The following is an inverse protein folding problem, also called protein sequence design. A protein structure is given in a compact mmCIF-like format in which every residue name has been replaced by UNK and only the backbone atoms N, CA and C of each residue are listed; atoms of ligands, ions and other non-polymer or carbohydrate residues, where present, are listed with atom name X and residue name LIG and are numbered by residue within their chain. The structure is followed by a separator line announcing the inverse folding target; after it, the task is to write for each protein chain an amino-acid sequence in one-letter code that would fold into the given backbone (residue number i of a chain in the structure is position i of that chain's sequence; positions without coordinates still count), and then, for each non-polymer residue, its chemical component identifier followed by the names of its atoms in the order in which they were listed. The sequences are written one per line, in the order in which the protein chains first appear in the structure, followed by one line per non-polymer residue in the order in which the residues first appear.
data_IF_492562086171
#
_entry.id   IF_492562086171
#
_cell.length_a   1.000
_cell.length_b   1.000
_cell.length_c   1.000
_cell.angle_alpha   90.00
_cell.angle_beta   90.00
_cell.angle_gamma   90.00
#
_symmetry.space_group_name_H-M   'P 1'
#
loop_
_entity.id
_entity.type
_entity.pdbx_description
1 polymer ?
#
# COMPACT_ATOMS: atom_id res chain seq x y z
N UNK A 1 14.58 -21.11 -27.35
CA UNK A 1 15.27 -20.95 -26.02
C UNK A 1 14.76 -19.43 -25.22
N UNK A 2 14.16 -18.77 -25.77
CA UNK A 2 13.87 -17.70 -25.21
C UNK A 2 12.47 -17.47 -24.00
N UNK A 3 11.41 -18.39 -24.47
CA UNK A 3 10.18 -18.19 -23.80
C UNK A 3 10.23 -19.58 -22.55
N UNK A 4 11.03 -20.08 -22.73
CA UNK A 4 11.46 -20.96 -21.01
C UNK A 4 12.04 -19.90 -20.25
N UNK A 5 12.87 -18.85 -20.57
CA UNK A 5 13.44 -18.53 -19.89
C UNK A 5 12.35 -17.20 -19.36
N UNK A 6 11.93 -16.41 -20.31
CA UNK A 6 10.92 -15.69 -19.84
C UNK A 6 9.51 -16.25 -18.81
N UNK A 7 9.09 -17.75 -19.00
CA UNK A 7 8.10 -18.31 -18.13
C UNK A 7 8.99 -18.10 -17.23
N UNK A 8 10.08 -18.92 -16.56
CA UNK A 8 11.12 -19.33 -15.38
C UNK A 8 10.97 -18.01 -14.86
N UNK A 9 11.33 -16.60 -15.22
CA UNK A 9 11.63 -15.49 -15.07
C UNK A 9 10.44 -14.41 -14.92
N UNK A 10 9.03 -15.10 -15.25
CA UNK A 10 7.76 -14.64 -14.35
C UNK A 10 7.40 -15.17 -13.28
N UNK A 11 7.73 -16.38 -12.70
CA UNK A 11 7.47 -17.57 -11.92
C UNK A 11 8.20 -16.78 -10.71
N UNK A 12 9.69 -16.51 -11.24
CA UNK A 12 10.61 -16.08 -9.93
C UNK A 12 9.66 -14.36 -9.08
N UNK A 13 9.38 -13.76 -10.65
CA UNK A 13 8.56 -12.50 -10.37
C UNK A 13 7.61 -12.50 -9.05
N UNK A 14 6.32 -13.73 -9.70
CA UNK A 14 5.21 -13.71 -9.12
C UNK A 14 5.45 -14.29 -7.68
N UNK A 15 6.48 -14.85 -7.57
CA UNK A 15 7.22 -15.88 -6.36
C UNK A 15 7.30 -14.75 -4.70
N UNK A 16 8.05 -13.62 -6.19
CA UNK A 16 8.49 -12.53 -4.94
C UNK A 16 7.71 -11.73 -4.47
N UNK A 17 6.92 -11.41 -5.49
CA UNK A 17 5.93 -10.29 -5.24
C UNK A 17 4.84 -10.84 -3.68
N UNK A 18 4.85 -12.36 -3.83
CA UNK A 18 3.46 -12.90 -3.15
C UNK A 18 3.96 -12.77 -1.70
N UNK A 19 5.63 -12.81 -2.16
CA UNK A 19 6.37 -12.65 -0.75
C UNK A 19 5.83 -11.53 -0.08
N UNK A 20 6.72 -10.44 -0.77
CA UNK A 20 6.39 -8.87 -0.32
C UNK A 20 5.14 -8.69 0.31
N UNK A 21 3.73 -8.66 0.26
CA UNK A 21 2.76 -8.79 0.35
C UNK A 21 2.48 -9.71 1.76
N UNK A 22 2.87 -11.05 2.09
CA UNK A 22 2.85 -11.57 2.84
C UNK A 22 3.86 -11.17 4.41
N UNK A 23 4.77 -10.60 4.10
CA UNK A 23 5.72 -9.84 4.19
C UNK A 23 4.94 -8.62 5.17
N UNK A 24 4.23 -7.64 3.93
CA UNK A 24 3.72 -6.55 4.61
C UNK A 24 2.40 -6.91 5.78
N UNK A 25 1.63 -7.86 5.30
CA UNK A 25 0.53 -8.11 5.74
C UNK A 25 0.93 -8.42 7.34
N UNK A 26 2.31 -9.24 7.36
CA UNK A 26 2.22 -9.74 8.74
C UNK A 26 2.91 -8.14 9.87
N UNK A 27 3.72 -7.54 9.13
CA UNK A 27 4.21 -6.10 10.08
C UNK A 27 2.83 -5.52 10.17
N UNK A 28 1.80 -5.43 9.41
CA UNK A 28 0.29 -4.94 9.70
C UNK A 28 -0.43 -5.38 10.72
N UNK A 29 -0.26 -6.69 10.77
CA UNK A 29 -0.91 -7.60 12.14
C UNK A 29 -0.20 -7.21 13.28
N UNK A 30 1.47 -6.80 13.05
CA UNK A 30 1.96 -6.69 14.46
C UNK A 30 1.65 -4.88 14.86
N UNK A 31 1.12 -4.04 14.21
CA UNK A 31 0.30 -3.11 14.65
C UNK A 31 -0.83 -3.08 15.65
N UNK A 32 -1.14 -4.15 15.64
CA UNK A 32 -2.58 -4.46 16.74
C UNK A 32 -1.85 -4.09 18.36
N UNK A 33 -0.40 -4.74 18.04
CA UNK A 33 -0.02 -5.08 19.49
C UNK A 33 1.01 -4.03 19.78
N UNK A 34 1.66 -3.09 18.76
CA UNK A 34 1.82 -1.17 19.16
C UNK A 34 0.63 -0.66 19.67
N UNK A 35 -0.48 -1.03 19.15
CA UNK A 35 -1.71 0.21 19.32
C UNK A 35 -2.29 -0.41 21.00
N UNK A 36 -2.17 -1.12 21.91
CA UNK A 36 -2.36 -2.25 22.78
C UNK A 36 -1.13 -1.40 23.41
N UNK A 37 0.06 -1.33 23.12
CA UNK A 37 0.91 -0.85 24.28
C UNK A 37 1.12 0.79 24.16
N UNK A 38 0.71 0.99 23.19
CA UNK A 38 0.55 2.89 22.83
C UNK A 38 -1.19 3.19 23.89
N UNK A 39 -1.79 2.47 24.59
CA UNK A 39 -3.02 2.35 25.51
C UNK A 39 -2.70 2.17 26.60
N UNK A 40 -1.58 1.22 26.37
CA UNK A 40 -0.91 0.85 28.44
C UNK A 40 -0.22 2.21 28.59
N UNK A 41 1.03 2.78 27.88
CA UNK A 41 0.92 3.94 28.08
C UNK A 41 0.82 5.05 28.04
N UNK A 42 -0.59 5.54 27.42
CA UNK A 42 -1.52 6.52 27.75
C UNK A 42 -2.09 6.76 28.94
N UNK A 43 -2.22 5.56 29.29
CA UNK A 43 -3.02 5.37 31.19
C UNK A 43 -1.77 5.59 31.88
N UNK A 44 -0.70 5.02 31.53
CA UNK A 44 0.51 5.25 32.45
C UNK A 44 0.82 7.10 32.36
N UNK A 45 0.55 7.28 31.61
CA UNK A 45 1.15 9.11 31.25
C UNK A 45 0.13 9.58 31.94
N UNK A 46 -0.91 9.30 32.50
CA UNK A 46 -2.12 10.25 33.98
C UNK A 46 -1.81 10.26 34.71
N UNK A 47 -0.29 9.17 35.62
CA UNK A 47 0.32 9.05 36.52
C UNK A 47 1.66 9.16 36.99
N UNK A 48 1.98 9.28 35.52
CA UNK A 48 3.72 9.41 35.32
C UNK A 48 3.94 10.12 34.58
N UNK A 49 4.85 11.58 34.85
CA UNK A 49 5.32 12.80 33.72
C UNK A 49 6.30 11.71 32.94
N UNK A 50 7.20 10.89 33.68
CA UNK A 50 7.72 10.38 32.25
C UNK A 50 7.33 9.52 31.16
N UNK A 51 6.12 8.71 31.41
CA UNK A 51 5.58 8.08 30.44
C UNK A 51 4.98 9.17 29.38
N UNK A 52 4.39 10.74 29.98
CA UNK A 52 3.87 11.54 29.47
C UNK A 52 4.48 11.69 28.66
N UNK A 53 5.95 12.61 28.85
CA UNK A 53 6.81 12.77 27.98
C UNK A 53 6.99 11.86 26.45
N UNK A 54 7.34 10.08 26.99
CA UNK A 54 7.02 9.34 26.15
C UNK A 54 6.03 9.34 24.83
N UNK A 55 4.75 9.88 25.73
CA UNK A 55 3.83 9.44 24.87
C UNK A 55 3.85 10.87 23.66
N UNK A 56 4.04 12.25 24.33
CA UNK A 56 4.34 13.06 24.01
C UNK A 56 4.82 13.07 22.43
N UNK A 57 6.16 12.67 22.63
CA UNK A 57 7.20 12.53 22.05
C UNK A 57 6.64 11.55 20.36
N UNK A 58 6.09 10.33 21.00
CA UNK A 58 5.55 9.35 20.15
C UNK A 58 4.41 9.95 18.95
N UNK A 59 3.51 10.84 19.93
CA UNK A 59 2.36 12.14 18.79
C UNK A 59 3.08 12.61 18.21
N UNK A 60 4.57 13.82 18.52
CA UNK A 60 4.66 14.78 18.00
C UNK A 60 5.41 13.70 16.26
N UNK A 61 6.13 12.35 16.86
CA UNK A 61 6.67 11.85 15.75
C UNK A 61 5.74 11.37 14.90
N UNK A 62 4.72 10.80 14.92
CA UNK A 62 3.41 10.32 14.35
C UNK A 62 2.53 11.39 13.53
N UNK A 63 2.78 12.73 14.32
CA UNK A 63 1.81 14.07 13.42
C UNK A 63 2.57 14.74 12.73
N UNK A 64 3.88 14.91 12.52
CA UNK A 64 5.01 15.60 12.14
C UNK A 64 6.28 15.05 11.67
N UNK A 65 6.76 14.30 12.77
CA UNK A 65 8.11 13.86 13.29
C UNK A 65 8.15 12.56 11.12
N UNK A 66 9.54 11.59 12.21
CA UNK A 66 10.11 10.64 10.69
C UNK A 66 8.94 9.87 10.72
N UNK A 67 8.52 9.40 12.14
CA UNK A 67 7.58 8.19 11.45
C UNK A 67 6.41 8.57 10.83
N UNK A 68 5.75 9.68 10.97
CA UNK A 68 4.78 10.33 9.99
C UNK A 68 5.52 10.42 8.50
N UNK A 69 6.82 10.76 8.09
CA UNK A 69 7.05 10.59 6.76
C UNK A 69 7.64 9.17 6.07
N UNK A 70 7.81 8.24 6.76
CA UNK A 70 8.16 6.88 7.16
C UNK A 70 6.79 6.38 6.11
N UNK A 71 5.70 6.81 7.77
CA UNK A 71 4.23 6.33 6.36
C UNK A 71 3.75 6.76 5.37
N UNK A 72 3.76 8.15 5.37
CA UNK A 72 3.83 9.01 4.13
C UNK A 72 5.21 8.47 2.64
N UNK A 73 5.70 8.07 2.99
CA UNK A 73 6.56 7.77 1.83
C UNK A 73 6.33 5.89 1.53
N UNK A 74 5.61 5.12 2.70
CA UNK A 74 5.46 3.57 2.33
C UNK A 74 3.70 3.99 1.41
N UNK A 75 2.86 4.89 1.26
CA UNK A 75 1.70 4.97 1.45
C UNK A 75 1.93 5.35 0.01
N UNK A 76 2.69 6.43 -0.36
CA UNK A 76 3.19 6.76 -1.66
C UNK A 76 3.66 5.76 -2.78
N UNK A 77 4.75 5.21 -2.29
CA UNK A 77 4.99 3.76 -3.38
C UNK A 77 3.91 3.20 -3.38
N UNK A 78 3.04 2.52 -2.90
CA UNK A 78 1.72 1.40 -2.97
C UNK A 78 0.78 2.66 -4.24
N UNK A 79 0.41 3.95 -3.68
CA UNK A 79 -0.24 4.43 -4.69
C UNK A 79 0.22 5.03 -5.76
N UNK A 80 1.81 5.21 -6.45
CA UNK A 80 2.19 4.90 -7.72
C UNK A 80 1.75 3.21 -8.01
N UNK A 81 2.48 2.66 -7.42
CA UNK A 81 2.27 0.75 -7.68
C UNK A 81 0.78 0.81 -8.65
N UNK A 82 -0.27 1.33 -7.87
CA UNK A 82 -1.66 1.15 -8.21
C UNK A 82 -1.61 1.74 -9.49
N UNK A 83 -1.03 3.23 -9.22
CA UNK A 83 -1.87 3.95 -10.71
C UNK A 83 -1.05 3.62 -11.81
N UNK A 84 0.56 2.51 -11.83
CA UNK A 84 1.07 2.37 -12.97
C UNK A 84 0.14 0.97 -13.96
N UNK A 85 -0.64 0.41 -12.61
CA UNK A 85 -1.89 -0.88 -12.93
C UNK A 85 -2.70 -0.11 -13.39
N UNK A 86 -2.94 1.14 -13.55
CA UNK A 86 -4.58 1.02 -14.00
C UNK A 86 -4.09 1.07 -15.42
N UNK A 87 -5.36 1.38 -16.17
CA UNK A 87 -5.47 0.95 -17.47
C UNK A 87 -5.04 2.55 -17.89
N UNK A 88 -4.47 2.86 -18.98
CA UNK A 88 -4.42 4.20 -19.25
C UNK A 88 -5.56 4.55 -19.78
N UNK A 89 -6.08 5.88 -19.34
CA UNK A 89 -7.53 6.44 -20.05
C UNK A 89 -7.25 6.58 -21.27
N UNK A 90 -6.16 6.27 -22.01
CA UNK A 90 -5.74 6.37 -23.67
C UNK A 90 -6.77 5.14 -23.95
N UNK A 91 -7.94 5.49 -24.36
CA UNK A 91 -8.56 4.14 -24.97
C UNK A 91 -8.34 3.52 -25.93
N UNK A 92 -7.40 2.44 -25.87
CA UNK A 92 -6.56 1.74 -27.23
C UNK A 92 -6.27 0.47 -26.37
N UNK A 93 -6.17 0.16 -25.36
CA UNK A 93 -5.50 -1.11 -24.79
C UNK A 93 -6.64 -2.12 -24.75
N UNK A 94 -7.17 -3.27 -25.31
CA UNK A 94 -7.59 -4.59 -25.35
C UNK A 94 -9.10 -4.50 -25.41
N UNK A 95 -9.92 -3.14 -25.13
CA UNK A 95 -11.25 -3.40 -25.24
C UNK A 95 -11.34 -2.91 -27.00
N UNK A 96 -11.70 -4.43 -27.53
CA UNK A 96 -12.20 -3.50 -28.92
C UNK A 96 -13.77 -3.26 -28.73
N UNK A 97 -13.82 -1.51 -28.96
CA UNK A 97 -15.23 -1.15 -29.03
C UNK A 97 -16.17 -1.55 -29.94
N UNK A 98 -16.58 -2.69 -30.21
CA UNK A 98 -17.80 -3.21 -30.79
C UNK A 98 -18.98 -1.87 -30.85
N UNK A 99 -18.42 -0.80 -31.39
CA UNK A 99 -19.89 -0.47 -31.56
C UNK A 99 -20.15 -1.12 -32.72
N UNK A 100 -21.41 -2.16 -32.89
CA UNK A 100 -22.07 -2.71 -33.74
C UNK A 100 -23.02 -1.58 -34.04
N UNK A 101 -22.34 -0.20 -35.10
CA UNK A 101 -23.53 0.25 -35.76
C UNK A 101 -24.79 -0.46 -36.47
N UNK A 102 -25.62 -0.85 -35.65
CA UNK A 102 -27.04 -1.23 -36.45
C UNK A 102 -27.58 -0.07 -37.18
N UNK A 103 -27.61 -0.46 -38.67
CA UNK A 103 -28.10 0.43 -39.70
C UNK A 103 -29.74 1.03 -39.28
N UNK A 104 -29.64 2.15 -39.33
CA UNK A 104 -30.45 3.36 -39.41
C UNK A 104 -30.32 4.53 -38.64
N UNK A 105 -29.55 5.23 -38.92
CA UNK A 105 -29.82 6.56 -38.03
C UNK A 105 -30.72 6.62 -39.35
N UNK A 106 -31.83 7.37 -39.07
CA UNK A 106 -33.41 7.83 -40.03
C UNK A 106 -33.11 9.24 -39.10
N UNK A 107 -32.03 10.34 -40.35
CA UNK A 107 -31.79 11.24 -40.53
C UNK A 107 -33.13 12.72 -40.16
#
# INVERSE_FOLDING_TARGET
MNIVKQTKNKELLDKKIRSEIETIKKIIAEFDVIKENVNILSEKAKTSPQAAETLNKLIEGYTYGEERRLYDSALSKIEKLIETMKPTRSGSQLTKNQRNKNNRKIV
#
